data_IF_779124257640
#
_entry.id   IF_779124257640
#
_cell.length_a   1.000
_cell.length_b   1.000
_cell.length_c   1.000
_cell.angle_alpha   90.00
_cell.angle_beta   90.00
_cell.angle_gamma   90.00
#
_symmetry.space_group_name_H-M   'P 1'
#
loop_
_entity.id
_entity.type
_entity.pdbx_description
1 polymer ?
#
# COMPACT_ATOMS: atom_id res chain seq x y z
N UNK A 1 -11.48 0.98 47.05
CA UNK A 1 -12.13 1.50 45.35
C UNK A 1 -10.75 1.76 44.97
N UNK A 2 -10.42 0.91 43.97
CA UNK A 2 -9.30 1.24 43.17
C UNK A 2 -9.85 1.65 41.89
N UNK A 3 -9.75 3.00 41.91
CA UNK A 3 -9.81 3.11 40.05
C UNK A 3 -8.23 3.95 39.86
N UNK A 4 -8.41 3.62 38.75
CA UNK A 4 -7.44 4.69 37.94
C UNK A 4 -5.88 4.78 38.17
N UNK A 5 -5.55 3.71 37.13
CA UNK A 5 -4.67 4.43 36.01
C UNK A 5 -4.44 3.24 34.85
N UNK A 6 -5.73 3.21 33.98
CA UNK A 6 -5.07 2.40 32.75
C UNK A 6 -4.19 3.03 31.82
N UNK A 7 -2.79 3.18 32.27
CA UNK A 7 -1.92 3.95 31.33
C UNK A 7 -1.65 3.80 30.28
N UNK A 8 -1.96 4.83 29.19
CA UNK A 8 -2.01 4.87 27.82
C UNK A 8 -0.41 4.48 27.63
N UNK A 9 -0.57 3.27 26.89
CA UNK A 9 0.69 2.86 26.74
C UNK A 9 1.78 3.93 25.57
N UNK A 10 2.66 4.11 25.67
CA UNK A 10 2.88 5.28 24.88
C UNK A 10 3.56 4.32 23.39
N UNK A 11 2.57 4.98 22.44
CA UNK A 11 2.60 4.04 21.08
C UNK A 11 3.93 5.53 20.55
N UNK A 12 4.95 4.29 20.72
CA UNK A 12 6.27 4.40 20.04
C UNK A 12 6.10 5.56 19.21
N UNK A 13 6.81 6.60 18.38
CA UNK A 13 6.53 7.50 17.57
C UNK A 13 6.84 6.82 16.63
N UNK A 14 5.82 6.26 15.25
CA UNK A 14 5.91 5.12 14.11
C UNK A 14 7.05 6.20 13.49
N UNK A 15 8.50 5.06 13.68
CA UNK A 15 9.34 5.40 12.99
C UNK A 15 9.17 6.20 11.91
N UNK A 16 9.80 7.34 11.93
CA UNK A 16 10.02 8.04 10.58
C UNK A 16 11.22 8.31 10.05
N UNK A 17 10.83 7.49 8.86
CA UNK A 17 12.29 7.20 8.08
C UNK A 17 13.04 8.36 8.33
N UNK A 18 13.87 8.36 8.30
CA UNK A 18 14.49 9.68 7.82
C UNK A 18 15.19 9.96 6.27
N UNK A 19 14.92 8.81 5.25
CA UNK A 19 14.92 8.55 4.04
C UNK A 19 14.19 8.46 3.54
N UNK A 20 12.50 8.41 4.26
CA UNK A 20 11.32 8.40 3.43
C UNK A 20 10.29 9.55 4.24
N UNK A 21 10.61 10.57 3.25
CA UNK A 21 9.94 12.22 3.76
C UNK A 21 8.49 12.12 3.20
N UNK A 22 7.25 12.00 3.55
CA UNK A 22 6.00 11.89 2.93
C UNK A 22 5.95 13.61 1.77
N UNK A 23 5.21 12.94 0.84
CA UNK A 23 5.00 14.50 -0.36
C UNK A 23 4.11 15.44 0.67
N UNK A 24 4.78 16.89 0.50
CA UNK A 24 4.70 17.83 1.34
C UNK A 24 3.16 18.85 -0.11
N UNK A 25 3.67 18.83 -1.46
CA UNK A 25 3.33 19.43 -2.64
C UNK A 25 2.00 18.41 -3.19
N UNK A 26 0.89 19.85 -3.15
CA UNK A 26 -0.47 19.19 -3.91
C UNK A 26 -0.17 18.42 -5.01
N UNK A 27 0.72 19.53 -6.30
CA UNK A 27 1.22 18.64 -7.24
C UNK A 27 1.82 17.24 -7.02
N UNK A 28 2.75 17.00 -6.03
CA UNK A 28 3.39 15.91 -5.82
C UNK A 28 2.68 14.91 -5.36
N UNK A 29 1.34 15.19 -4.56
CA UNK A 29 0.57 14.19 -4.28
C UNK A 29 -0.39 13.75 -5.39
N UNK A 30 -0.05 14.50 -6.53
CA UNK A 30 -1.00 13.83 -7.71
C UNK A 30 0.19 13.12 -8.47
N UNK A 31 0.75 12.57 -8.17
CA UNK A 31 1.93 11.58 -8.84
C UNK A 31 1.30 10.30 -8.42
N UNK A 32 1.06 9.73 -7.17
CA UNK A 32 0.51 8.74 -6.42
C UNK A 32 -0.92 8.71 -6.97
N UNK A 33 -1.70 7.75 -7.71
CA UNK A 33 -3.38 7.91 -8.63
C UNK A 33 -3.80 6.43 -7.41
N UNK A 34 -5.26 7.00 -7.10
CA UNK A 34 -6.19 5.89 -6.45
C UNK A 34 -5.60 5.97 -4.88
N UNK A 35 -5.81 7.08 -4.08
CA UNK A 35 -5.15 7.17 -3.11
C UNK A 35 -4.19 6.73 -2.68
N UNK A 36 -3.24 6.46 -3.45
CA UNK A 36 -1.91 5.96 -3.02
C UNK A 36 -0.68 6.84 -2.14
N UNK A 37 -0.29 6.27 -1.18
CA UNK A 37 0.57 7.54 -0.37
C UNK A 37 1.87 7.96 -0.88
N UNK A 38 2.04 8.72 -0.73
CA UNK A 38 3.70 9.28 -1.56
C UNK A 38 4.59 9.78 -0.37
N UNK A 39 5.63 8.97 -1.13
CA UNK A 39 7.09 9.63 -0.20
C UNK A 39 8.13 9.99 -0.90
N UNK A 40 8.99 10.71 -1.14
CA UNK A 40 10.06 11.14 -1.35
C UNK A 40 11.12 10.36 -0.89
N UNK A 41 12.39 9.72 -1.50
CA UNK A 41 13.05 9.29 -1.21
C UNK A 41 14.37 10.33 -2.02
N UNK A 42 15.50 10.76 -0.93
CA UNK A 42 16.83 11.25 -1.11
C UNK A 42 17.51 10.36 -1.49
N UNK A 43 17.88 10.02 -2.63
CA UNK A 43 19.26 8.98 -2.65
C UNK A 43 20.31 10.12 -3.42
N UNK A 44 21.28 9.42 -3.48
CA UNK A 44 22.83 9.94 -4.40
C UNK A 44 22.48 10.54 -5.65
N UNK A 45 21.57 9.79 -6.62
CA UNK A 45 21.33 10.07 -7.62
C UNK A 45 20.28 10.57 -8.23
N UNK A 46 19.47 11.29 -6.74
CA UNK A 46 18.61 12.72 -6.99
C UNK A 46 17.34 12.21 -6.09
N UNK A 47 16.66 13.04 -6.33
CA UNK A 47 15.48 13.34 -5.36
C UNK A 47 13.98 12.19 -6.22
N UNK A 48 13.65 10.93 -5.83
CA UNK A 48 12.43 10.12 -6.31
C UNK A 48 11.31 10.22 -5.85
N UNK A 49 10.21 9.86 -6.14
CA UNK A 49 8.91 9.55 -5.77
C UNK A 49 8.83 8.02 -5.54
N UNK A 50 8.32 7.62 -4.41
CA UNK A 50 7.53 6.39 -4.21
C UNK A 50 6.21 6.47 -3.68
N UNK A 51 5.61 5.37 -4.39
CA UNK A 51 3.78 5.37 -4.04
C UNK A 51 3.81 4.11 -3.05
N UNK A 52 3.27 4.32 -2.21
CA UNK A 52 2.73 3.03 -1.32
C UNK A 52 1.22 2.85 -1.69
N UNK A 53 0.90 1.89 -2.70
CA UNK A 53 -1.00 1.84 -3.49
C UNK A 53 -1.59 1.28 -2.43
N UNK A 54 -2.94 1.68 -2.45
CA UNK A 54 -3.86 1.23 -1.61
C UNK A 54 -4.00 -0.83 -2.41
N UNK A 55 -4.26 -1.17 -1.60
CA UNK A 55 -5.01 -3.08 -1.96
C UNK A 55 -6.19 -2.68 -3.24
N UNK A 56 -5.73 -3.66 -4.44
CA UNK A 56 -6.42 -3.72 -5.74
C UNK A 56 -5.52 -2.89 -6.74
N UNK A 57 -4.26 -1.87 -6.36
CA UNK A 57 -3.73 -1.24 -7.28
C UNK A 57 -2.18 -1.46 -6.88
N UNK A 58 -1.67 -1.79 -8.51
CA UNK A 58 -0.38 -1.53 -8.64
C UNK A 58 0.49 -0.63 -9.24
N UNK A 59 1.72 -0.72 -9.88
CA UNK A 59 2.41 0.36 -10.39
C UNK A 59 3.20 1.24 -9.76
N UNK A 60 3.76 1.79 -10.54
CA UNK A 60 4.62 3.04 -10.15
C UNK A 60 4.10 4.37 -9.55
N UNK A 61 2.72 4.45 -9.81
CA UNK A 61 1.69 5.56 -9.97
C UNK A 61 0.45 5.02 -8.82
N UNK A 62 0.17 4.04 -9.14
CA UNK A 62 -0.73 3.17 -8.93
C UNK A 62 -1.71 3.13 -9.39
N UNK A 63 -1.16 2.85 -10.86
CA UNK A 63 -2.32 3.30 -11.80
C UNK A 63 -2.73 1.76 -12.42
N UNK A 64 -2.77 0.34 -11.59
CA UNK A 64 -2.55 -0.59 -12.36
C UNK A 64 -3.81 -0.93 -11.74
N UNK A 65 -4.95 -1.87 -12.06
CA UNK A 65 -5.76 -2.31 -11.28
C UNK A 65 -5.40 -4.01 -11.29
N UNK A 66 -5.09 -4.58 -10.13
CA UNK A 66 -5.14 -5.69 -9.63
C UNK A 66 -6.41 -6.72 -9.72
N UNK A 67 -6.80 -7.24 -10.91
CA UNK A 67 -8.02 -8.10 -10.94
C UNK A 67 -7.95 -9.29 -10.17
N UNK A 68 -9.31 -9.45 -8.98
CA UNK A 68 -9.28 -10.80 -8.63
C UNK A 68 -8.92 -11.92 -9.31
N UNK A 69 -7.53 -11.76 -9.34
CA UNK A 69 -7.46 -13.28 -10.27
C UNK A 69 -6.17 -13.89 -10.33
N UNK A 70 -5.25 -13.41 -9.22
CA UNK A 70 -3.84 -13.96 -8.53
C UNK A 70 -4.66 -14.48 -6.99
N UNK A 71 -5.25 -14.61 -6.83
CA UNK A 71 -6.05 -15.63 -5.74
C UNK A 71 -6.60 -17.08 -6.22
N UNK A 72 -6.80 -16.71 -7.91
CA UNK A 72 -7.42 -18.31 -8.36
C UNK A 72 -6.40 -18.81 -9.34
N UNK A 73 -5.11 -18.08 -9.75
CA UNK A 73 -4.20 -18.60 -10.29
C UNK A 73 -2.87 -19.23 -9.38
N UNK A 74 -3.05 -18.80 -8.02
CA UNK A 74 -1.86 -19.13 -6.77
C UNK A 74 -2.58 -21.07 -6.60
N UNK A 75 -4.02 -21.34 -6.72
CA UNK A 75 -4.77 -22.79 -6.83
C UNK A 75 -4.78 -23.56 -7.46
N UNK A 76 -3.66 -24.25 -7.70
CA UNK A 76 -3.82 -25.82 -9.11
C UNK A 76 -5.12 -26.34 -8.88
N UNK A 77 -5.88 -26.33 -7.69
CA UNK A 77 -7.57 -26.88 -8.34
C UNK A 77 -8.74 -26.37 -8.94
N UNK A 78 -8.30 -25.26 -9.43
CA UNK A 78 -8.92 -24.46 -10.40
C UNK A 78 -8.51 -24.84 -11.41
N UNK A 79 -7.44 -25.56 -11.96
CA UNK A 79 -7.07 -25.80 -13.19
C UNK A 79 -8.15 -27.10 -13.62
N UNK A 80 -8.50 -28.13 -12.53
CA UNK A 80 -8.67 -29.11 -12.37
C UNK A 80 -9.87 -29.21 -13.63
N UNK A 81 -10.76 -28.64 -13.13
CA UNK A 81 -12.14 -28.38 -13.42
C UNK A 81 -12.75 -27.11 -14.23
N UNK A 82 -13.16 -27.07 -16.01
CA UNK A 82 -13.21 -25.73 -15.88
C UNK A 82 -14.79 -25.59 -16.08
N UNK A 83 -15.25 -24.17 -15.41
CA UNK A 83 -16.63 -23.60 -14.73
C UNK A 83 -18.00 -23.95 -16.31
N UNK A 84 -18.01 -25.04 -16.66
CA UNK A 84 -18.88 -25.39 -17.86
C UNK A 84 -19.92 -26.64 -17.79
N UNK A 85 -20.15 -26.93 -16.19
CA UNK A 85 -21.11 -27.54 -15.65
C UNK A 85 -21.83 -26.63 -14.53
N UNK A 86 -22.20 -26.20 -14.66
CA UNK A 86 -23.55 -25.28 -14.07
C UNK A 86 -24.48 -25.23 -15.12
N UNK A 87 -25.15 -25.96 -15.58
CA UNK A 87 -26.63 -26.24 -16.12
C UNK A 87 -26.93 -27.19 -16.32
#
# INVERSE_FOLDING_TARGET
>A
TWWSRGGVAPTTPTVRSEFFKPCQDSQELAFCLNEGECFIIETVAGVHRHCRCKEGYRGLRCDQFVPKTDSILSDPSMFAHPPSLIF
#
